data_IF_556140918603
#
_entry.id   IF_556140918603
#
_cell.length_a   1.000
_cell.length_b   1.000
_cell.length_c   1.000
_cell.angle_alpha   90.00
_cell.angle_beta   90.00
_cell.angle_gamma   90.00
#
_symmetry.space_group_name_H-M   'P 1'
#
loop_
_entity.id
_entity.type
_entity.pdbx_description
1 polymer ?
#
# COMPACT_ATOMS: atom_id res chain seq x y z
N UNK A 1 -8.24 0.67 -64.79
CA UNK A 1 -8.36 -0.91 -65.85
C UNK A 1 -8.81 -1.86 -64.55
N UNK A 2 -9.82 -2.45 -64.98
CA UNK A 2 -10.09 -3.66 -63.61
C UNK A 2 -9.12 -4.72 -63.19
N UNK A 3 -7.95 -4.52 -63.96
CA UNK A 3 -6.92 -5.26 -62.54
C UNK A 3 -6.32 -3.99 -61.84
N UNK A 4 -6.14 -2.95 -61.79
CA UNK A 4 -6.32 -1.93 -60.77
C UNK A 4 -6.70 -1.58 -59.71
N UNK A 5 -8.16 -2.13 -59.86
CA UNK A 5 -8.92 -2.42 -58.97
C UNK A 5 -9.06 -3.41 -58.12
N UNK A 6 -8.62 -4.51 -58.58
CA UNK A 6 -8.13 -6.01 -57.78
C UNK A 6 -7.08 -5.56 -57.08
N UNK A 7 -5.88 -5.21 -57.87
CA UNK A 7 -4.37 -4.88 -57.03
C UNK A 7 -4.91 -3.70 -55.97
N UNK A 8 -5.30 -2.88 -55.38
CA UNK A 8 -5.87 -1.96 -54.56
C UNK A 8 -6.53 -2.75 -53.64
N UNK A 9 -7.80 -3.62 -54.11
CA UNK A 9 -8.66 -4.36 -53.00
C UNK A 9 -7.49 -5.08 -52.58
N UNK A 10 -6.83 -6.09 -52.76
CA UNK A 10 -6.09 -7.19 -52.44
C UNK A 10 -5.00 -6.40 -51.12
N UNK A 11 -4.08 -5.55 -51.63
CA UNK A 11 -3.27 -4.68 -50.82
C UNK A 11 -4.34 -4.04 -49.37
N UNK A 12 -5.89 -3.40 -49.64
CA UNK A 12 -6.75 -3.21 -48.62
C UNK A 12 -6.35 -4.29 -47.53
N UNK A 13 -7.43 -5.15 -48.23
CA UNK A 13 -7.05 -6.52 -47.57
C UNK A 13 -6.14 -6.80 -46.38
N UNK A 14 -4.71 -6.63 -47.27
CA UNK A 14 -3.46 -7.75 -46.96
C UNK A 14 -3.26 -6.38 -45.78
N UNK A 15 -3.41 -5.05 -45.18
CA UNK A 15 -3.66 -3.99 -44.22
C UNK A 15 -4.56 -4.48 -43.24
N UNK A 16 -5.68 -4.97 -43.56
CA UNK A 16 -6.80 -5.07 -42.77
C UNK A 16 -6.45 -6.44 -41.17
N UNK A 17 -5.50 -7.43 -42.61
CA UNK A 17 -4.94 -8.39 -42.24
C UNK A 17 -3.87 -8.23 -40.99
N UNK A 18 -2.87 -7.39 -41.38
CA UNK A 18 -1.96 -6.77 -40.77
C UNK A 18 -2.62 -5.80 -39.52
N UNK A 19 -3.74 -5.10 -39.34
CA UNK A 19 -4.30 -3.98 -38.53
C UNK A 19 -4.72 -5.83 -37.37
N UNK A 20 -5.15 -6.49 -37.52
CA UNK A 20 -5.77 -7.30 -36.78
C UNK A 20 -4.58 -7.97 -36.36
N UNK A 21 -3.98 -8.46 -36.89
CA UNK A 21 -1.97 -8.87 -36.13
C UNK A 21 -1.69 -7.87 -35.11
N UNK A 22 -1.41 -6.70 -35.61
CA UNK A 22 -0.90 -5.61 -34.93
C UNK A 22 -1.84 -5.26 -33.51
N UNK A 23 -3.19 -5.40 -33.73
CA UNK A 23 -4.18 -5.63 -32.67
C UNK A 23 -4.02 -6.47 -31.14
N UNK A 24 -3.43 -7.52 -31.87
CA UNK A 24 -3.62 -9.01 -31.44
C UNK A 24 -2.34 -8.78 -30.50
N UNK A 25 -0.84 -8.36 -31.05
CA UNK A 25 -0.25 -8.26 -30.74
C UNK A 25 0.09 -7.23 -29.39
N UNK A 26 -0.72 -6.12 -29.59
CA UNK A 26 -0.95 -5.24 -28.69
C UNK A 26 -1.57 -6.28 -27.08
N UNK A 27 -2.60 -5.85 -27.54
CA UNK A 27 -3.31 -6.71 -26.43
C UNK A 27 -2.46 -7.72 -25.73
N UNK A 28 -1.83 -8.62 -26.45
CA UNK A 28 -1.07 -9.75 -25.68
C UNK A 28 -0.32 -8.93 -24.92
N UNK A 29 0.73 -7.68 -25.23
CA UNK A 29 1.60 -7.33 -24.66
C UNK A 29 1.22 -6.45 -23.68
N UNK A 30 -0.12 -5.61 -24.03
CA UNK A 30 -0.28 -4.70 -22.47
C UNK A 30 -1.12 -5.73 -21.01
N UNK A 31 -1.24 -7.45 -22.22
CA UNK A 31 -1.84 -8.47 -20.60
C UNK A 31 -0.48 -8.78 -20.12
N UNK A 32 0.77 -8.96 -20.71
CA UNK A 32 1.47 -9.29 -20.27
C UNK A 32 2.28 -8.03 -19.33
N UNK A 33 1.82 -7.00 -19.60
CA UNK A 33 2.70 -6.06 -18.93
C UNK A 33 1.69 -5.56 -17.72
N UNK A 34 0.32 -5.61 -17.92
CA UNK A 34 -0.37 -6.27 -16.63
C UNK A 34 0.14 -7.04 -15.56
N UNK A 35 0.03 -8.08 -15.74
CA UNK A 35 0.56 -9.31 -15.26
C UNK A 35 1.64 -8.69 -14.48
N UNK A 36 3.09 -8.37 -15.02
CA UNK A 36 4.31 -8.17 -14.37
C UNK A 36 4.33 -6.88 -13.62
N UNK A 37 3.26 -5.62 -13.74
CA UNK A 37 2.82 -4.87 -12.95
C UNK A 37 2.23 -5.26 -11.40
N UNK A 38 1.25 -6.56 -11.57
CA UNK A 38 0.41 -7.08 -10.52
C UNK A 38 1.78 -7.85 -9.61
N UNK A 39 2.50 -8.80 -10.41
CA UNK A 39 3.25 -9.50 -9.70
C UNK A 39 4.36 -8.32 -8.90
N UNK A 40 4.85 -7.49 -9.46
CA UNK A 40 5.70 -6.07 -8.34
C UNK A 40 5.07 -5.31 -7.34
N UNK A 41 3.92 -5.39 -7.84
CA UNK A 41 2.68 -5.15 -6.52
C UNK A 41 2.95 -5.76 -5.52
N UNK A 42 2.45 -6.81 -5.61
CA UNK A 42 2.57 -8.21 -4.85
C UNK A 42 3.94 -8.36 -3.80
N UNK A 43 5.29 -8.18 -4.60
CA UNK A 43 6.22 -8.42 -4.07
C UNK A 43 6.62 -6.97 -2.95
N UNK A 44 6.44 -5.75 -3.85
CA UNK A 44 6.78 -4.39 -2.86
C UNK A 44 5.90 -4.64 -1.89
N UNK A 45 4.56 -5.11 -1.48
CA UNK A 45 3.37 -5.12 -0.70
C UNK A 45 4.49 -6.32 0.17
N UNK A 46 4.87 -7.19 0.05
CA UNK A 46 5.57 -8.44 0.93
C UNK A 46 7.47 -7.98 1.45
N UNK A 47 7.98 -7.17 0.46
CA UNK A 47 8.95 -6.49 1.06
C UNK A 47 8.29 -5.63 2.08
N UNK A 48 7.61 -4.61 1.79
CA UNK A 48 7.18 -3.62 3.35
C UNK A 48 6.76 -4.25 4.30
N UNK A 49 5.62 -5.11 4.38
CA UNK A 49 5.50 -6.18 5.14
C UNK A 49 6.53 -6.45 6.31
N UNK A 50 7.62 -7.16 5.77
CA UNK A 50 8.90 -7.66 6.42
C UNK A 50 9.71 -6.05 6.54
N UNK A 51 9.88 -5.14 5.70
CA UNK A 51 10.90 -4.44 6.49
C UNK A 51 9.82 -3.69 7.68
N UNK A 52 8.65 -3.92 8.03
CA UNK A 52 7.84 -3.23 9.03
C UNK A 52 8.16 -3.88 10.17
N UNK A 53 8.67 -5.44 10.34
CA UNK A 53 8.81 -6.13 11.42
C UNK A 53 10.17 -6.04 11.25
N UNK A 54 11.30 -5.70 10.90
CA UNK A 54 12.43 -5.03 11.16
C UNK A 54 12.77 -3.90 11.89
N UNK A 55 11.54 -2.79 11.77
CA UNK A 55 11.83 -1.65 12.39
C UNK A 55 11.63 -1.50 13.54
N UNK A 56 12.46 -0.51 13.81
CA UNK A 56 13.15 -0.36 15.39
C UNK A 56 12.45 -0.11 16.59
N UNK A 57 11.08 0.25 15.81
CA UNK A 57 10.12 0.43 16.99
C UNK A 57 9.68 -0.93 17.52
N UNK A 58 9.54 -1.74 16.39
CA UNK A 58 9.25 -2.89 17.09
C UNK A 58 10.46 -4.09 18.01
N UNK A 59 11.61 -3.48 18.26
CA UNK A 59 12.69 -4.17 18.39
C UNK A 59 13.54 -3.22 20.21
N UNK A 60 12.19 -2.37 19.91
CA UNK A 60 12.88 -1.28 21.17
C UNK A 60 12.62 -2.16 22.84
N UNK A 61 13.53 -2.34 23.81
CA UNK A 61 13.25 -2.49 24.34
C UNK A 61 11.87 -1.77 25.59
N UNK A 62 11.05 -3.41 26.27
CA UNK A 62 10.15 -2.51 27.11
C UNK A 62 10.37 -1.19 27.69
N UNK A 63 11.89 -0.88 28.28
CA UNK A 63 11.97 0.18 29.57
C UNK A 63 12.21 1.40 28.12
N UNK A 64 12.56 1.49 27.42
CA UNK A 64 12.80 2.51 25.85
C UNK A 64 11.32 2.80 26.12
N UNK A 65 9.86 1.99 25.56
CA UNK A 65 9.28 2.23 25.10
C UNK A 65 8.21 2.63 26.61
N UNK A 66 8.56 1.92 27.42
CA UNK A 66 7.41 2.73 28.73
C UNK A 66 8.25 4.19 29.06
N UNK A 67 9.51 4.71 28.74
CA UNK A 67 9.79 5.93 29.22
C UNK A 67 9.10 6.80 27.75
N UNK A 68 8.78 6.49 26.61
CA UNK A 68 8.06 6.78 25.59
C UNK A 68 6.66 7.64 26.09
N UNK A 69 5.84 6.28 26.06
CA UNK A 69 4.32 6.49 26.85
C UNK A 69 4.75 7.33 28.59
N UNK A 70 5.15 6.96 29.17
CA UNK A 70 5.76 8.00 30.57
C UNK A 70 5.89 9.53 30.13
N UNK A 71 6.34 10.02 28.91
CA UNK A 71 7.06 11.28 28.67
C UNK A 71 5.68 11.74 27.73
N UNK A 72 5.40 11.02 26.63
CA UNK A 72 3.96 11.47 25.80
C UNK A 72 2.64 11.68 27.09
N UNK A 73 2.07 10.76 27.50
CA UNK A 73 1.08 10.65 28.64
C UNK A 73 1.22 12.08 29.65
N UNK A 74 2.59 11.57 30.63
CA UNK A 74 2.38 12.63 31.17
C UNK A 74 1.99 14.41 30.35
N UNK A 75 2.57 15.11 29.61
CA UNK A 75 2.81 15.86 28.74
C UNK A 75 1.59 16.29 27.99
N UNK A 76 0.82 15.51 27.84
CA UNK A 76 -0.85 15.61 27.68
C UNK A 76 -1.64 14.35 28.26
N UNK A 77 -2.01 14.60 28.96
CA UNK A 77 -2.78 13.54 29.67
C UNK A 77 -4.26 13.17 28.64
N UNK A 78 -4.84 11.87 29.09
CA UNK A 78 -5.69 11.84 28.23
C UNK A 78 -7.07 12.40 28.58
N UNK A 79 -7.30 13.41 27.40
CA UNK A 79 -8.67 14.31 27.57
C UNK A 79 -9.51 13.99 26.49
N UNK A 80 -10.95 13.70 27.41
CA UNK A 80 -12.17 13.59 26.28
C UNK A 80 -13.09 14.91 26.21
N UNK A 81 -13.01 15.22 25.87
CA UNK A 81 -13.90 17.40 25.68
C UNK A 81 -15.23 16.62 25.36
N UNK A 82 -16.41 17.00 25.97
CA UNK A 82 -17.18 16.56 25.60
C UNK A 82 -18.52 17.29 24.61
N UNK A 83 -18.85 17.44 22.86
CA UNK A 83 -19.11 18.01 22.33
C UNK A 83 -18.70 18.35 21.75
N UNK A 84 -17.35 17.80 20.97
CA UNK A 84 -16.01 18.01 20.30
C UNK A 84 -15.38 16.68 20.04
N UNK A 85 -15.07 16.93 18.61
CA UNK A 85 -14.35 15.85 18.09
C UNK A 85 -12.73 15.89 18.60
N UNK A 86 -12.21 16.61 19.19
CA UNK A 86 -10.86 17.34 19.39
C UNK A 86 -10.95 16.64 20.80
N UNK A 87 -10.63 14.99 20.65
CA UNK A 87 -10.37 14.29 21.72
C UNK A 87 -8.62 14.01 21.63
N UNK A 88 -7.61 14.61 22.73
CA UNK A 88 -6.16 14.29 23.04
C UNK A 88 -5.86 13.15 23.65
N UNK A 89 -6.06 11.65 23.15
CA UNK A 89 -5.86 10.44 23.87
C UNK A 89 -4.25 10.01 23.72
N UNK A 90 -3.33 10.38 24.30
CA UNK A 90 -2.16 9.90 23.78
C UNK A 90 -1.79 8.40 23.92
N UNK A 91 -2.19 7.71 24.37
CA UNK A 91 -2.31 6.64 25.19
C UNK A 91 -3.45 5.80 24.35
N UNK A 92 -3.95 6.19 23.75
CA UNK A 92 -4.89 5.29 22.71
C UNK A 92 -3.86 5.51 21.06
N UNK A 93 -3.48 6.93 21.22
CA UNK A 93 -2.69 6.91 19.97
C UNK A 93 -1.56 5.83 19.53
N UNK A 94 -1.11 6.12 20.82
CA UNK A 94 0.74 5.20 21.07
C UNK A 94 0.39 3.85 20.85
N UNK A 95 -1.10 3.38 21.28
CA UNK A 95 -1.63 1.92 22.13
C UNK A 95 -1.25 1.64 20.08
N UNK A 96 -1.88 1.88 19.14
CA UNK A 96 -2.20 1.71 17.36
C UNK A 96 -0.97 1.38 16.88
N UNK A 97 0.49 1.70 17.57
CA UNK A 97 2.20 1.78 16.59
C UNK A 97 1.77 0.00 16.51
N UNK A 98 1.77 -0.93 17.37
CA UNK A 98 2.53 -2.13 16.91
C UNK A 98 1.31 -3.19 18.31
N UNK A 99 1.81 -4.26 18.07
CA UNK A 99 0.77 -5.16 18.80
C UNK A 99 1.65 -5.06 20.44
N UNK A 100 2.76 -4.70 20.66
CA UNK A 100 3.80 -4.64 21.40
C UNK A 100 3.51 -3.06 22.48
N UNK A 101 3.60 -2.20 21.58
CA UNK A 101 2.85 -0.89 22.24
C UNK A 101 1.38 -1.04 22.95
N UNK A 102 0.50 -2.16 22.14
CA UNK A 102 -1.19 -2.01 22.49
C UNK A 102 -0.85 -2.42 24.03
N UNK A 103 0.01 -4.18 23.91
CA UNK A 103 0.29 -4.69 24.74
C UNK A 103 0.78 -3.89 26.35
N UNK A 104 1.46 -3.01 26.34
CA UNK A 104 2.33 -2.30 26.97
C UNK A 104 1.41 -0.91 27.68
N UNK A 105 0.33 -0.57 26.51
CA UNK A 105 -1.05 0.61 26.99
C UNK A 105 -1.42 -0.16 27.72
N UNK A 106 -2.09 -1.48 27.75
CA UNK A 106 -3.02 -2.41 28.60
C UNK A 106 -2.36 -2.69 29.59
N UNK A 107 -1.21 -3.38 30.43
CA UNK A 107 -0.59 -3.79 31.28
C UNK A 107 -0.16 -2.38 32.21
N UNK A 108 -0.20 -1.27 31.85
CA UNK A 108 -0.10 0.05 32.56
C UNK A 108 -1.08 0.86 32.62
N UNK A 109 -1.90 0.43 33.85
CA UNK A 109 -3.06 1.66 34.09
C UNK A 109 -2.66 2.99 34.28
N UNK A 110 -1.63 3.19 35.04
CA UNK A 110 -0.96 4.51 35.06
C UNK A 110 -0.84 5.69 33.80
N UNK A 111 -1.12 4.57 32.28
CA UNK A 111 -1.18 5.65 31.18
C UNK A 111 -2.87 5.64 31.04
N UNK A 112 -4.01 5.68 31.58
CA UNK A 112 -5.13 5.66 31.45
C UNK A 112 -5.52 6.83 32.18
#
# INVERSE_FOLDING_TARGET
TEEEKVRVKQRLHDAEDDFAKYDAEIARLEAAISAIKHKRKCLQDYVAKHRSLLAPVRRLPLEILSFIFLTRCCQSPNEIVFGSLDHILPSVVLSQVSIGWRRLALISPHLW
#
